data_IF_304141515486
#
_entry.id   IF_304141515486
#
_cell.length_a   1.000
_cell.length_b   1.000
_cell.length_c   1.000
_cell.angle_alpha   90.00
_cell.angle_beta   90.00
_cell.angle_gamma   90.00
#
_symmetry.space_group_name_H-M   'P 1'
#
loop_
_entity.id
_entity.type
_entity.pdbx_description
1 polymer ?
#
# COMPACT_ATOMS: atom_id res chain seq x y z
N UNK A 1 2.16 -13.39 -16.12
CA UNK A 1 1.27 -13.22 -14.45
C UNK A 1 1.94 -14.32 -13.72
N UNK A 2 2.67 -14.08 -12.23
CA UNK A 2 2.59 -14.80 -11.48
C UNK A 2 1.58 -15.86 -10.68
N UNK A 3 2.05 -17.54 -10.28
CA UNK A 3 1.05 -18.61 -9.96
C UNK A 3 0.62 -17.89 -9.02
N UNK A 4 0.72 -17.14 -7.85
CA UNK A 4 0.42 -16.53 -6.46
C UNK A 4 -0.19 -14.52 -6.93
N UNK A 5 -0.74 -14.18 -6.45
CA UNK A 5 -1.69 -13.15 -6.73
C UNK A 5 -2.07 -12.28 -5.06
N UNK A 6 -1.55 -11.51 -4.48
CA UNK A 6 -2.16 -11.16 -2.98
C UNK A 6 -2.68 -10.05 -3.09
N UNK A 7 -3.91 -9.66 -2.38
CA UNK A 7 -4.80 -8.28 -2.74
C UNK A 7 -4.58 -8.34 -1.21
N UNK A 8 -3.85 -6.86 -1.17
CA UNK A 8 -3.61 -5.78 -0.12
C UNK A 8 -4.50 -4.81 0.26
N UNK A 9 -4.93 -4.25 1.38
CA UNK A 9 -5.75 -3.27 1.83
C UNK A 9 -5.09 -2.71 3.16
N UNK A 10 -5.24 -1.47 3.53
CA UNK A 10 -5.00 -0.61 4.67
C UNK A 10 -5.63 0.25 5.24
N UNK A 11 -6.52 0.28 6.49
CA UNK A 11 -7.09 1.20 6.92
C UNK A 11 -5.87 1.98 7.92
N UNK A 12 -6.18 3.48 7.95
CA UNK A 12 -4.88 3.93 8.60
C UNK A 12 -5.00 5.22 9.55
N UNK A 13 -4.43 5.20 10.03
CA UNK A 13 -4.49 6.79 11.02
C UNK A 13 -5.13 7.93 10.73
N UNK A 14 -4.92 7.72 9.71
CA UNK A 14 -5.01 9.46 8.85
C UNK A 14 -4.22 8.98 7.53
N UNK A 15 -3.45 10.56 6.82
CA UNK A 15 -3.09 10.75 5.42
C UNK A 15 -1.53 11.06 5.99
N UNK A 16 -0.54 10.69 4.75
CA UNK A 16 0.75 10.90 4.98
C UNK A 16 1.01 12.53 5.09
N UNK A 17 1.60 13.23 5.57
CA UNK A 17 1.75 14.70 5.84
C UNK A 17 2.54 15.40 4.13
N UNK A 18 3.12 14.15 3.70
CA UNK A 18 3.49 14.16 2.03
C UNK A 18 4.27 12.85 1.59
N UNK A 19 3.67 12.68 0.47
CA UNK A 19 3.31 11.59 0.09
C UNK A 19 4.64 11.13 -0.73
N UNK A 20 5.71 11.89 -0.96
CA UNK A 20 7.09 12.08 -1.55
C UNK A 20 8.07 11.45 -0.81
N UNK A 21 7.75 11.19 0.50
CA UNK A 21 8.87 10.98 1.74
C UNK A 21 9.24 9.84 1.63
N UNK A 22 10.29 9.53 2.08
CA UNK A 22 10.86 7.93 2.14
C UNK A 22 9.73 7.05 3.42
N UNK A 23 9.88 5.74 3.49
CA UNK A 23 9.12 5.44 4.56
C UNK A 23 9.56 5.09 5.60
N UNK A 24 10.98 5.48 5.83
CA UNK A 24 11.91 5.70 6.97
C UNK A 24 11.73 6.64 7.61
N UNK A 25 10.71 8.07 7.04
CA UNK A 25 10.60 9.09 7.94
C UNK A 25 9.52 9.21 8.56
N UNK A 26 9.70 8.45 9.66
CA UNK A 26 8.62 7.85 10.45
C UNK A 26 7.06 9.15 10.87
N UNK A 27 7.59 10.40 11.19
CA UNK A 27 6.77 11.70 11.56
C UNK A 27 5.60 11.93 10.26
N UNK A 28 6.01 11.75 9.21
CA UNK A 28 5.46 12.02 8.27
C UNK A 28 4.27 10.71 7.33
N UNK A 29 4.59 9.42 8.13
CA UNK A 29 3.43 8.29 7.73
C UNK A 29 2.34 8.33 8.99
N UNK A 30 1.40 7.82 8.28
CA UNK A 30 0.15 7.93 9.34
C UNK A 30 0.60 6.27 10.03
N UNK A 31 -0.21 5.54 10.77
CA UNK A 31 -0.06 4.21 11.63
C UNK A 31 -0.72 3.57 10.87
N UNK A 32 -0.95 2.26 10.43
CA UNK A 32 -1.60 1.08 9.88
C UNK A 32 -2.79 0.40 11.52
N UNK A 33 -4.18 0.81 11.15
CA UNK A 33 -4.60 0.41 12.29
C UNK A 33 -5.29 -0.88 11.68
N UNK A 34 -5.85 -1.73 10.21
CA UNK A 34 -6.53 -2.68 9.76
C UNK A 34 -5.26 -2.89 8.53
N UNK A 35 -4.99 -4.38 8.72
CA UNK A 35 -4.19 -4.70 7.42
C UNK A 35 -4.59 -6.07 6.97
N UNK A 36 -5.05 -6.19 6.08
CA UNK A 36 -5.83 -7.33 5.44
C UNK A 36 -5.10 -7.76 3.91
N UNK A 37 -4.99 -8.79 3.76
CA UNK A 37 -4.93 -9.51 2.36
C UNK A 37 -5.48 -10.94 2.01
N UNK A 38 -5.44 -10.85 0.83
CA UNK A 38 -5.93 -12.20 0.28
C UNK A 38 -5.12 -13.15 -0.86
N UNK A 39 -4.63 -14.21 -0.35
CA UNK A 39 -4.16 -14.87 -1.47
C UNK A 39 -5.06 -15.56 -2.39
N UNK A 40 -4.55 -15.33 -4.00
CA UNK A 40 -5.36 -16.62 -4.85
C UNK A 40 -4.08 -17.11 -5.34
N UNK A 41 -4.28 -18.15 -5.81
CA UNK A 41 -4.14 -18.35 -7.38
C UNK A 41 -4.11 -17.78 -8.33
N UNK A 42 -3.33 -18.17 -9.53
CA UNK A 42 -3.50 -16.97 -10.95
C UNK A 42 -4.92 -16.94 -11.22
N UNK A 43 -5.62 -18.85 -11.18
CA UNK A 43 -7.04 -19.12 -11.87
C UNK A 43 -8.02 -18.77 -10.98
N UNK A 44 -7.51 -17.90 -9.68
CA UNK A 44 -8.97 -17.16 -9.06
C UNK A 44 -8.97 -18.37 -7.68
N UNK A 45 -8.74 -18.55 -7.29
CA UNK A 45 -8.86 -19.94 -5.95
C UNK A 45 -7.89 -19.47 -5.00
N UNK A 46 -8.96 -19.00 -3.61
CA UNK A 46 -8.29 -18.61 -2.92
C UNK A 46 -7.76 -20.00 -1.88
N UNK A 47 -6.58 -18.95 -1.32
CA UNK A 47 -5.50 -20.07 -0.97
C UNK A 47 -5.71 -19.69 0.66
N UNK A 48 -5.50 -18.34 0.64
CA UNK A 48 -4.86 -18.22 2.03
C UNK A 48 -5.69 -16.43 2.30
N UNK A 49 -6.50 -16.27 3.58
CA UNK A 49 -6.72 -15.57 3.99
C UNK A 49 -6.74 -14.54 5.46
N UNK A 50 -5.97 -13.19 5.82
CA UNK A 50 -5.94 -12.72 6.85
C UNK A 50 -6.34 -11.74 6.93
N UNK A 51 -6.60 -11.06 8.47
CA UNK A 51 -7.56 -9.83 8.55
C UNK A 51 -7.27 -9.61 9.69
N UNK A 52 -5.99 -8.74 10.07
CA UNK A 52 -5.37 -7.90 11.56
C UNK A 52 -5.62 -6.58 11.66
N UNK A 53 -6.49 -6.46 13.01
CA UNK A 53 -6.53 -4.67 13.91
C UNK A 53 -4.93 -4.56 14.41
N UNK A 54 -4.52 -3.51 14.53
CA UNK A 54 -3.32 -3.10 15.31
C UNK A 54 -3.57 -2.56 16.53
N UNK A 55 -3.05 -3.13 17.66
CA UNK A 55 -3.43 -2.51 18.71
C UNK A 55 -2.49 -1.38 19.36
N UNK A 56 -1.46 -1.47 19.06
CA UNK A 56 -0.52 -0.51 19.52
C UNK A 56 -0.84 0.75 19.40
N UNK A 57 -0.48 1.41 20.37
CA UNK A 57 -0.92 2.67 21.40
C UNK A 57 -0.44 3.68 21.51
N UNK A 58 0.88 3.82 20.17
CA UNK A 58 1.83 4.81 20.60
C UNK A 58 1.41 5.86 19.25
N UNK A 59 0.13 5.96 18.63
CA UNK A 59 -0.27 6.82 17.82
C UNK A 59 -1.64 7.25 18.14
N UNK A 60 -1.87 8.46 17.21
CA UNK A 60 -3.44 9.19 17.73
C UNK A 60 -4.17 9.01 16.14
N UNK A 61 -5.47 8.41 16.40
CA UNK A 61 -6.32 8.29 14.65
C UNK A 61 -7.07 9.96 14.67
N UNK A 62 -6.41 10.29 13.49
CA UNK A 62 -7.49 11.47 12.92
C UNK A 62 -8.45 11.86 12.80
N UNK A 63 -9.28 12.43 13.01
CA UNK A 63 -11.33 12.83 12.82
C UNK A 63 -11.40 12.92 11.68
N UNK A 64 -10.51 12.48 10.37
CA UNK A 64 -11.11 12.55 9.41
C UNK A 64 -11.02 10.88 8.77
N UNK A 65 -10.06 10.50 9.56
CA UNK A 65 -9.82 8.32 9.39
C UNK A 65 -10.69 7.83 10.38
N UNK A 66 -11.15 8.36 11.39
CA UNK A 66 -12.32 7.99 12.02
C UNK A 66 -13.54 7.65 11.26
N UNK A 67 -14.02 8.78 10.96
CA UNK A 67 -15.13 9.22 9.62
C UNK A 67 -15.24 8.27 8.71
N UNK A 68 -14.19 8.11 8.71
CA UNK A 68 -13.86 7.07 6.84
C UNK A 68 -14.20 5.60 7.44
N UNK A 69 -13.81 4.69 8.75
CA UNK A 69 -13.18 3.66 8.85
C UNK A 69 -13.91 2.97 10.16
N UNK A 70 -14.70 3.96 11.17
CA UNK A 70 -15.07 3.97 12.58
C UNK A 70 -14.30 3.61 13.73
N UNK A 71 -12.94 2.66 13.57
CA UNK A 71 -12.24 2.27 14.39
C UNK A 71 -11.41 3.47 15.26
N UNK A 72 -11.85 2.29 16.70
CA UNK A 72 -11.42 3.54 17.97
C UNK A 72 -10.20 2.96 18.39
N UNK A 73 -9.61 3.59 19.28
CA UNK A 73 -8.59 2.75 19.89
C UNK A 73 -9.21 1.95 21.28
N UNK A 74 -10.13 1.76 21.76
CA UNK A 74 -10.99 1.04 22.44
C UNK A 74 -10.73 -0.11 21.91
N UNK A 75 -11.90 -0.12 20.61
CA UNK A 75 -11.86 -1.34 19.84
C UNK A 75 -10.50 -2.08 19.01
N UNK A 76 -9.87 -1.30 18.75
CA UNK A 76 -8.21 -1.64 18.54
C UNK A 76 -7.55 -2.41 19.33
N UNK A 77 -7.58 -1.58 20.66
CA UNK A 77 -6.82 -2.52 22.09
C UNK A 77 -7.86 -3.87 22.12
N UNK A 78 -8.96 -3.99 21.91
CA UNK A 78 -9.85 -5.35 22.10
C UNK A 78 -9.41 -6.17 21.41
N UNK A 79 -9.41 -6.10 20.51
CA UNK A 79 -9.79 -7.11 18.60
C UNK A 79 -8.69 -7.33 18.12
N UNK A 80 -7.61 -6.46 18.34
CA UNK A 80 -6.38 -5.89 17.40
C UNK A 80 -4.53 -6.72 17.88
N UNK A 81 -4.05 -7.05 17.44
CA UNK A 81 -2.54 -8.04 17.36
C UNK A 81 -1.66 -6.56 17.74
N UNK A 82 -0.25 -7.33 18.21
CA UNK A 82 0.70 -6.33 18.01
C UNK A 82 1.41 -6.25 16.59
N UNK A 83 1.68 -5.16 16.22
CA UNK A 83 1.98 -4.71 15.11
C UNK A 83 3.10 -5.62 14.79
N UNK A 84 4.16 -6.16 15.38
CA UNK A 84 5.28 -6.76 15.05
C UNK A 84 4.67 -8.21 14.52
N UNK A 85 3.82 -9.14 14.74
CA UNK A 85 2.91 -10.38 15.05
C UNK A 85 2.54 -10.18 13.51
N UNK A 86 1.91 -9.36 13.46
CA UNK A 86 0.90 -9.12 12.48
C UNK A 86 2.26 -8.57 10.90
N UNK A 87 3.01 -7.90 11.27
CA UNK A 87 3.89 -7.23 10.16
C UNK A 87 4.57 -8.58 9.30
N UNK A 88 4.93 -9.87 10.45
CA UNK A 88 5.96 -10.84 10.57
C UNK A 88 4.95 -11.81 9.86
N UNK A 89 3.29 -12.05 9.39
CA UNK A 89 2.68 -12.43 9.18
C UNK A 89 2.77 -12.78 7.66
N UNK A 90 2.30 -11.25 7.39
CA UNK A 90 2.73 -10.33 6.27
C UNK A 90 4.06 -10.77 5.17
N UNK A 91 4.94 -10.43 6.08
CA UNK A 91 6.37 -10.63 5.46
C UNK A 91 6.53 -12.46 5.21
N UNK A 92 6.22 -13.44 5.97
CA UNK A 92 6.50 -14.69 5.85
C UNK A 92 5.32 -15.41 4.43
N UNK A 93 4.16 -14.93 4.28
CA UNK A 93 3.26 -14.85 3.38
C UNK A 93 4.09 -14.30 1.78
N UNK A 94 4.36 -12.86 1.90
CA UNK A 94 5.16 -12.31 0.88
C UNK A 94 6.27 -13.19 0.04
N UNK A 95 6.93 -13.84 1.56
CA UNK A 95 8.39 -14.12 0.91
C UNK A 95 7.74 -15.61 0.52
N UNK A 96 6.93 -16.51 1.22
CA UNK A 96 6.30 -17.94 1.02
C UNK A 96 6.06 -17.91 -0.87
N UNK A 97 4.77 -16.86 -1.25
CA UNK A 97 4.41 -17.25 -2.39
C UNK A 97 5.27 -16.07 -3.54
N UNK A 98 6.14 -15.32 -2.88
CA UNK A 98 6.45 -14.11 -3.91
C UNK A 98 5.40 -13.89 -5.18
N UNK A 99 4.08 -13.50 -4.65
CA UNK A 99 3.21 -12.98 -5.49
C UNK A 99 3.05 -11.86 -6.63
N UNK A 100 2.16 -11.61 -7.51
CA UNK A 100 2.14 -10.29 -8.11
C UNK A 100 1.02 -9.77 -6.73
N UNK A 101 2.05 -8.44 -5.79
CA UNK A 101 0.37 -7.87 -5.09
C UNK A 101 -0.03 -6.44 -5.66
N UNK A 102 -1.18 -6.37 -5.20
CA UNK A 102 -2.38 -6.34 -5.78
C UNK A 102 -2.85 -5.16 -5.23
N UNK A 103 -3.75 -3.82 -5.69
CA UNK A 103 -4.77 -3.05 -4.40
C UNK A 103 -5.27 -1.99 -4.96
N UNK A 104 -6.19 -1.42 -5.27
CA UNK A 104 -7.07 -0.18 -5.66
C UNK A 104 -6.42 1.00 -5.05
N UNK A 105 -5.53 1.42 -5.51
CA UNK A 105 -4.70 2.55 -5.04
C UNK A 105 -3.46 2.14 -3.82
N UNK A 106 -2.97 1.02 -4.48
CA UNK A 106 -2.07 0.27 -4.00
C UNK A 106 -0.97 1.29 -3.38
N UNK A 107 -0.26 2.15 -4.01
CA UNK A 107 0.67 3.25 -3.48
C UNK A 107 0.75 3.69 -2.38
N UNK A 108 -0.67 3.70 -1.78
CA UNK A 108 -0.79 4.00 -0.30
C UNK A 108 -0.49 2.72 0.78
N UNK A 109 -0.84 1.57 0.64
CA UNK A 109 -1.16 0.40 1.10
C UNK A 109 0.71 -0.12 1.19
N UNK A 110 1.48 -0.08 0.32
CA UNK A 110 2.93 -0.49 -0.17
C UNK A 110 3.79 0.59 0.97
N UNK A 111 3.10 1.90 0.78
CA UNK A 111 4.26 2.81 1.60
C UNK A 111 3.32 2.66 3.29
N UNK A 112 2.70 2.02 3.31
CA UNK A 112 1.85 2.21 4.75
C UNK A 112 2.58 0.81 5.07
N UNK A 113 2.74 -0.54 4.35
CA UNK A 113 3.50 -1.66 4.49
C UNK A 113 4.47 -1.34 5.09
N UNK A 114 5.37 -0.94 4.01
CA UNK A 114 6.92 -0.20 3.91
C UNK A 114 7.35 0.30 5.33
N UNK A 115 6.36 1.44 6.09
CA UNK A 115 7.16 2.44 6.82
C UNK A 115 6.39 1.26 8.54
N UNK A 116 5.74 0.39 8.21
CA UNK A 116 5.01 -0.30 9.38
C UNK A 116 6.36 -1.86 9.50
N UNK A 117 7.32 -1.96 8.13
CA UNK A 117 8.04 -2.76 8.35
C UNK A 117 9.56 -1.96 9.01
N UNK A 118 9.63 -1.28 8.39
CA UNK A 118 10.89 -0.26 9.05
C UNK A 118 10.29 0.14 10.53
N UNK A 119 9.20 -0.05 11.26
CA UNK A 119 8.53 0.47 12.43
C UNK A 119 9.21 -1.16 13.36
N UNK A 120 9.14 -1.92 12.77
CA UNK A 120 9.16 -3.31 13.44
C UNK A 120 10.61 -3.92 12.99
N UNK A 121 11.73 -3.25 12.17
CA UNK A 121 12.65 -3.68 12.05
C UNK A 121 12.65 -4.86 11.46
N UNK A 122 11.40 -5.23 10.43
CA UNK A 122 11.45 -6.25 9.67
C UNK A 122 11.73 -5.73 8.14
N UNK A 123 13.19 -6.50 7.21
CA UNK A 123 13.15 -6.42 6.21
C UNK A 123 11.97 -6.26 5.69
N UNK A 124 11.80 -5.29 4.44
CA UNK A 124 10.46 -4.85 3.71
C UNK A 124 10.77 -6.05 2.33
N UNK A 125 10.15 -6.90 1.81
CA UNK A 125 9.71 -8.28 1.20
C UNK A 125 9.24 -7.29 -0.15
N UNK A 126 8.58 -6.34 -0.13
CA UNK A 126 7.63 -5.93 -1.28
C UNK A 126 8.70 -5.14 -1.93
N UNK A 127 9.81 -5.03 -1.51
CA UNK A 127 10.85 -3.97 -2.66
C UNK A 127 11.12 -4.72 -3.77
N UNK A 128 11.33 -6.35 -3.62
CA UNK A 128 11.47 -6.88 -4.56
C UNK A 128 9.91 -7.69 -5.33
N UNK A 129 9.22 -6.99 -5.16
CA UNK A 129 7.78 -7.93 -5.64
C UNK A 129 7.34 -7.30 -6.52
N UNK A 130 6.74 -8.10 -7.83
CA UNK A 130 5.86 -7.21 -8.62
C UNK A 130 4.41 -6.76 -7.91
N UNK A 131 3.85 -5.48 -8.76
CA UNK A 131 2.87 -4.92 -7.76
C UNK A 131 1.43 -4.61 -9.44
N UNK A 132 0.17 -4.34 -9.01
CA UNK A 132 -0.23 -3.91 -9.70
C UNK A 132 -1.38 -2.90 -9.06
N UNK A 133 -2.13 -2.09 -9.15
CA UNK A 133 -2.93 -1.07 -9.12
C UNK A 133 -4.27 -1.20 -9.97
N UNK A 134 -5.30 -1.77 -9.86
CA UNK A 134 -6.36 -1.69 -10.34
C UNK A 134 -6.94 -0.23 -11.23
N UNK A 135 -6.94 0.43 -9.82
CA UNK A 135 -7.45 2.06 -9.92
C UNK A 135 -6.62 2.83 -11.68
N UNK A 136 -5.02 2.59 -11.11
CA UNK A 136 -4.54 3.15 -12.76
C UNK A 136 -4.78 1.97 -14.35
N UNK A 137 -5.57 0.84 -13.99
CA UNK A 137 -6.00 0.11 -15.22
C UNK A 137 -7.33 0.55 -15.51
N UNK A 138 -8.09 1.88 -14.78
CA UNK A 138 -9.45 2.62 -15.09
C UNK A 138 -9.21 3.49 -15.82
N UNK A 139 -8.32 3.80 -16.15
CA UNK A 139 -8.25 5.18 -16.65
C UNK A 139 -9.15 5.40 -18.03
N UNK A 140 -8.99 4.26 -18.78
CA UNK A 140 -9.63 4.19 -19.91
C UNK A 140 -11.34 4.54 -19.40
N UNK A 141 -11.71 4.41 -18.52
CA UNK A 141 -12.83 4.50 -18.37
C UNK A 141 -13.72 5.13 -17.73
N UNK A 142 -13.00 6.25 -17.59
CA UNK A 142 -13.58 7.49 -16.54
C UNK A 142 -13.74 8.66 -17.54
N UNK A 143 -15.18 8.85 -17.35
CA UNK A 143 -15.86 9.71 -18.23
C UNK A 143 -16.09 11.60 -17.80
N UNK A 144 -15.70 11.67 -15.92
CA UNK A 144 -15.81 12.63 -15.83
C UNK A 144 -14.53 13.32 -15.90
N UNK A 145 -14.60 14.85 -16.57
CA UNK A 145 -13.47 15.48 -16.76
C UNK A 145 -12.51 15.59 -15.55
N UNK A 146 -13.14 15.86 -14.59
CA UNK A 146 -12.45 16.12 -12.94
C UNK A 146 -11.79 14.72 -12.43
N UNK A 147 -12.06 13.86 -12.92
CA UNK A 147 -11.74 12.91 -11.94
C UNK A 147 -10.67 12.04 -13.34
N UNK A 148 -9.20 11.33 -12.93
CA UNK A 148 -8.33 10.82 -13.48
C UNK A 148 -8.32 9.06 -13.46
N UNK A 149 -8.85 8.58 -12.32
CA UNK A 149 -9.37 7.28 -12.17
C UNK A 149 -10.77 6.72 -11.57
N UNK A 150 -11.26 5.41 -11.65
CA UNK A 150 -12.51 5.26 -10.83
C UNK A 150 -12.13 5.01 -9.59
N UNK A 151 -13.01 5.26 -8.17
CA UNK A 151 -12.77 4.90 -7.11
C UNK A 151 -13.12 3.12 -6.85
N UNK A 152 -12.96 2.53 -6.07
CA UNK A 152 -13.26 1.36 -6.05
C UNK A 152 -14.80 0.96 -6.12
N UNK A 153 -15.43 2.01 -5.36
CA UNK A 153 -16.88 1.46 -5.85
C UNK A 153 -17.35 1.66 -7.04
N UNK A 154 -16.76 2.48 -7.75
CA UNK A 154 -17.27 3.04 -8.97
C UNK A 154 -16.86 1.71 -9.93
N UNK A 155 -15.37 1.14 -9.71
CA UNK A 155 -15.03 0.35 -10.69
C UNK A 155 -15.97 -0.82 -10.48
N UNK A 156 -16.36 -1.20 -9.10
CA UNK A 156 -17.36 -2.31 -9.02
C UNK A 156 -18.73 -1.91 -9.50
N UNK A 157 -19.04 -1.19 -9.64
CA UNK A 157 -20.58 -0.76 -9.93
C UNK A 157 -20.10 -0.87 -12.00
N UNK A 158 -19.44 -0.27 -12.30
CA UNK A 158 -19.07 -0.71 -13.92
C UNK A 158 -18.79 -2.11 -14.17
N UNK A 159 -18.03 -2.84 -13.35
CA UNK A 159 -17.79 -4.18 -13.70
C UNK A 159 -19.27 -5.12 -13.13
N UNK A 160 -20.27 -4.97 -11.95
CA UNK A 160 -20.98 -5.85 -11.77
C UNK A 160 -22.60 -5.23 -11.84
N UNK A 161 -22.79 -3.80 -12.30
CA UNK A 161 -23.93 -3.31 -12.35
C UNK A 161 -24.45 -3.19 -10.74
N UNK A 162 -24.02 -3.06 -9.65
CA UNK A 162 -23.90 -3.17 -8.11
C UNK A 162 -23.37 -2.54 -7.21
N UNK A 163 -23.71 -1.70 -6.34
CA UNK A 163 -22.65 -1.12 -5.37
C UNK A 163 -22.16 -1.83 -4.56
N UNK A 164 -20.74 -1.86 -4.05
CA UNK A 164 -20.16 -2.23 -3.04
C UNK A 164 -20.35 -1.69 -1.86
N UNK A 165 -21.16 -2.78 -0.97
CA UNK A 165 -21.36 -2.93 0.41
C UNK A 165 -20.07 -2.49 1.39
N UNK A 166 -20.23 -2.14 2.31
CA UNK A 166 -18.99 -2.12 3.33
C UNK A 166 -17.98 -1.61 3.00
N UNK A 167 -17.62 -0.78 2.05
CA UNK A 167 -16.37 0.20 2.09
C UNK A 167 -15.78 0.70 3.53
N UNK A 168 -14.81 0.96 3.38
CA UNK A 168 -13.46 1.26 4.48
C UNK A 168 -13.30 0.38 5.74
N UNK A 169 -13.41 -1.30 5.02
CA UNK A 169 -12.84 -2.41 6.00
C UNK A 169 -11.95 -3.09 5.53
N UNK A 170 -10.57 -3.11 5.07
CA UNK A 170 -9.53 -3.16 4.70
C UNK A 170 -9.90 -4.89 4.16
N UNK A 171 -10.46 -5.61 4.80
CA UNK A 171 -10.99 -7.40 4.44
C UNK A 171 -11.37 -7.03 3.20
N UNK A 172 -13.14 -6.56 2.89
CA UNK A 172 -13.57 -6.23 2.50
C UNK A 172 -13.47 -5.35 0.92
N UNK A 173 -12.56 -4.68 1.01
CA UNK A 173 -11.72 -4.00 0.11
C UNK A 173 -11.07 -4.32 -0.95
N UNK A 174 -9.97 -5.18 0.01
CA UNK A 174 -9.08 -6.14 -1.01
C UNK A 174 -9.84 -7.07 -1.78
N UNK A 175 -11.02 -8.04 -0.80
CA UNK A 175 -12.16 -8.91 -1.60
C UNK A 175 -12.75 -8.36 -2.71
N UNK A 176 -13.04 -7.06 -2.48
CA UNK A 176 -13.65 -6.60 -3.60
C UNK A 176 -12.47 -6.22 -4.83
N UNK A 177 -11.64 -5.82 -4.39
CA UNK A 177 -10.21 -5.61 -5.41
C UNK A 177 -10.42 -6.83 -5.87
N UNK A 178 -9.77 -8.10 -5.47
CA UNK A 178 -9.70 -9.00 -6.35
C UNK A 178 -10.90 -9.65 -6.90
N UNK A 179 -11.55 -9.58 -6.49
CA UNK A 179 -13.24 -9.89 -7.29
C UNK A 179 -12.59 -8.81 -9.16
N UNK A 180 -12.67 -7.53 -8.48
CA UNK A 180 -12.68 -6.65 -9.81
C UNK A 180 -11.50 -6.72 -10.74
N UNK A 181 -10.08 -7.47 -10.18
CA UNK A 181 -9.18 -7.85 -10.69
C UNK A 181 -9.61 -8.94 -11.68
N UNK A 182 -10.15 -10.55 -11.07
CA UNK A 182 -10.50 -11.07 -11.96
C UNK A 182 -11.45 -10.88 -13.08
N UNK A 183 -12.42 -10.47 -12.58
CA UNK A 183 -13.02 -9.81 -13.69
C UNK A 183 -12.61 -8.81 -14.79
N UNK A 184 -11.75 -7.62 -14.67
CA UNK A 184 -11.34 -7.39 -15.85
C UNK A 184 -9.94 -8.34 -16.58
N UNK A 185 -9.64 -9.41 -16.10
CA UNK A 185 -8.73 -10.18 -16.47
C UNK A 185 -9.33 -10.90 -17.56
N UNK A 186 -10.78 -11.62 -16.95
CA UNK A 186 -11.51 -12.17 -17.41
C UNK A 186 -12.07 -11.24 -18.77
N UNK A 187 -12.51 -10.13 -18.85
CA UNK A 187 -12.55 -9.18 -20.27
C UNK A 187 -11.40 -8.80 -20.90
N UNK A 188 -10.38 -9.11 -20.61
CA UNK A 188 -9.31 -8.97 -21.26
C UNK A 188 -8.99 -7.40 -21.43
N UNK A 189 -9.23 -6.89 -20.14
CA UNK A 189 -8.60 -5.79 -19.68
C UNK A 189 -7.44 -5.61 -19.06
N UNK A 190 -7.03 -6.54 -18.48
CA UNK A 190 -5.96 -6.73 -17.80
C UNK A 190 -5.10 -7.65 -18.15
N UNK A 191 -3.91 -7.70 -18.86
CA UNK A 191 -3.51 -9.22 -19.24
C UNK A 191 -1.68 -9.10 -18.71
N UNK A 192 -0.58 -9.74 -19.12
CA UNK A 192 0.62 -9.34 -18.81
C UNK A 192 1.40 -8.46 -19.05
N UNK A 193 0.96 -7.94 -20.38
CA UNK A 193 1.58 -6.62 -20.90
C UNK A 193 1.43 -5.47 -20.44
N UNK A 194 -0.01 -5.55 -19.82
CA UNK A 194 -0.48 -4.52 -18.93
C UNK A 194 0.14 -4.33 -17.70
N UNK A 195 0.48 -5.65 -16.94
CA UNK A 195 0.95 -6.10 -15.98
C UNK A 195 2.47 -5.62 -15.54
N UNK A 196 3.33 -6.01 -16.68
CA UNK A 196 4.87 -5.58 -16.92
C UNK A 196 4.67 -3.82 -16.98
N UNK A 197 3.65 -3.74 -18.14
CA UNK A 197 4.21 -1.93 -18.17
C UNK A 197 3.44 -0.95 -16.67
N UNK A 198 2.66 -1.60 -16.38
CA UNK A 198 1.94 -0.90 -14.85
C UNK A 198 3.86 -0.81 -13.96
N UNK A 199 4.03 -2.19 -13.51
CA UNK A 199 5.36 -2.40 -12.94
C UNK A 199 6.12 -1.25 -13.31
N UNK A 200 6.76 -0.99 -14.34
CA UNK A 200 8.10 -0.10 -14.61
C UNK A 200 7.65 1.12 -14.50
N UNK A 201 6.06 1.61 -14.53
CA UNK A 201 5.72 2.78 -13.99
C UNK A 201 5.94 2.90 -12.32
N UNK A 202 5.37 1.89 -11.70
CA UNK A 202 5.44 2.36 -10.01
C UNK A 202 6.93 2.02 -9.72
N UNK A 203 7.61 1.32 -10.30
CA UNK A 203 8.83 1.00 -9.72
C UNK A 203 9.73 2.36 -10.18
N UNK A 204 9.39 3.61 -11.39
CA UNK A 204 10.15 4.71 -11.36
C UNK A 204 9.63 5.45 -10.41
N UNK A 205 8.51 5.45 -9.73
CA UNK A 205 7.87 6.24 -8.99
C UNK A 205 8.75 5.84 -7.32
N UNK A 206 8.99 4.52 -7.42
CA UNK A 206 9.56 4.05 -5.79
C UNK A 206 11.09 4.62 -5.89
N UNK A 207 11.81 4.49 -7.21
CA UNK A 207 13.00 5.09 -7.56
C UNK A 207 13.06 6.33 -7.03
N UNK A 208 12.57 7.24 -7.51
CA UNK A 208 12.60 8.79 -7.46
C UNK A 208 12.48 8.83 -6.16
N UNK A 209 11.75 7.90 -4.94
CA UNK A 209 11.29 8.44 -4.02
C UNK A 209 12.76 8.18 -2.89
N UNK A 210 13.19 6.80 -3.03
CA UNK A 210 14.86 6.26 -2.87
C UNK A 210 15.50 7.71 -2.98
N UNK A 211 16.18 8.10 -4.32
CA UNK A 211 17.13 9.21 -4.20
C UNK A 211 16.80 10.26 -3.93
N UNK A 212 15.89 10.91 -3.58
CA UNK A 212 15.63 12.03 -2.56
C UNK A 212 16.66 12.04 -1.22
N UNK A 213 16.75 11.09 -0.78
CA UNK A 213 17.70 10.98 0.69
C UNK A 213 19.11 11.35 0.71
N UNK A 214 19.56 10.37 -0.05
CA UNK A 214 21.27 10.41 -0.63
C UNK A 214 22.02 11.71 -1.46
N UNK A 215 20.97 12.58 -2.12
CA UNK A 215 21.43 13.90 -2.40
C UNK A 215 21.72 14.89 -1.34
N UNK A 216 20.21 14.87 -0.69
CA UNK A 216 20.05 15.39 0.76
C UNK A 216 21.30 15.16 1.83
N UNK A 217 21.76 14.14 1.71
CA UNK A 217 22.76 13.79 2.93
C UNK A 217 23.99 14.18 2.31
N UNK A 218 24.63 13.67 0.75
CA UNK A 218 25.31 14.21 0.45
C UNK A 218 25.94 15.54 0.16
N UNK A 219 24.43 16.56 0.36
CA UNK A 219 24.86 18.10 0.32
C UNK A 219 24.84 18.61 1.83
N UNK A 220 24.86 17.83 2.60
CA UNK A 220 25.02 18.36 4.06
C UNK A 220 26.28 17.41 4.35
N UNK A 221 26.78 16.55 3.77
CA UNK A 221 28.47 16.36 4.14
C UNK A 221 29.09 16.99 3.32
N UNK A 222 28.94 17.42 2.27
CA UNK A 222 29.41 18.57 1.59
C UNK A 222 29.36 19.76 2.36
N UNK A 223 28.78 20.18 2.55
CA UNK A 223 28.83 21.54 4.01
C UNK A 223 29.24 21.16 4.65
N UNK A 224 29.23 20.13 5.92
CA UNK A 224 30.00 19.91 6.52
C UNK A 224 31.51 19.91 6.60
N UNK A 225 32.18 19.24 5.49
CA UNK A 225 33.33 19.40 4.72
C UNK A 225 33.57 20.70 4.50
N UNK A 226 32.92 21.50 3.68
CA UNK A 226 33.61 22.92 3.18
C UNK A 226 33.69 23.62 4.56
N UNK A 227 32.80 23.95 5.71
CA UNK A 227 32.60 24.76 6.74
C UNK A 227 33.98 23.97 7.49
N UNK A 228 34.50 22.69 7.63
CA UNK A 228 35.33 22.46 8.40
C UNK A 228 36.87 22.94 7.80
N UNK A 229 37.08 22.70 6.64
CA UNK A 229 38.07 23.08 5.91
C UNK A 229 38.11 24.89 5.53
N UNK A 230 37.13 25.74 5.69
CA UNK A 230 37.27 26.77 5.84
C UNK A 230 37.29 27.74 7.61
N UNK A 231 37.26 26.59 8.51
CA UNK A 231 37.23 26.85 9.56
C UNK A 231 37.99 26.67 10.51
N UNK A 232 38.90 26.10 10.12
CA UNK A 232 40.61 25.71 10.64
C UNK A 232 41.15 26.45 10.12
N UNK A 233 41.25 27.34 9.03
CA UNK A 233 42.29 28.56 9.01
C UNK A 233 42.31 29.99 9.77
N UNK A 234 42.02 29.66 10.96
CA UNK A 234 41.88 31.18 12.43
C UNK A 234 42.95 30.44 13.64
#
# INVERSE_FOLDING_TARGET
MQDYLLFIDTETSGLPIKWDQPYCNNDNWPYALQVSWIVYTKDGREVKREDHYIKDNDFTISEKAFKVHGLTPQFLLQNGEWRKDVMTKLADDLIHFEPLVVGHFIELDLNIAGVEFYRTGIPNPLDNLKTFCTMLATTKWVQNPQAKYLRLNQLYEVLFGKTLDRQHNAIEDAEATAECFFEMVKRGDINNDSVEHQEVYLQKIRSEKKYLLPAAIVLILIIILAVWIHGSTS
#
